data_IF_273270494331
#
_entry.id   IF_273270494331
#
_cell.length_a   1.000
_cell.length_b   1.000
_cell.length_c   1.000
_cell.angle_alpha   90.00
_cell.angle_beta   90.00
_cell.angle_gamma   90.00
#
_symmetry.space_group_name_H-M   'P 1'
#
loop_
_entity.id
_entity.type
_entity.pdbx_description
1 polymer ?
#
# COMPACT_ATOMS: atom_id res chain seq x y z
N UNK A 1 45.57 26.02 1.32
CA UNK A 1 44.82 25.17 2.36
C UNK A 1 43.81 26.01 2.38
N UNK A 2 42.82 25.63 2.06
CA UNK A 2 41.26 26.34 1.72
C UNK A 2 40.38 25.82 1.69
N UNK A 3 40.74 23.93 1.72
CA UNK A 3 39.85 22.32 1.20
C UNK A 3 38.92 22.12 2.92
N UNK A 4 39.38 22.63 3.97
CA UNK A 4 38.24 22.41 5.42
C UNK A 4 37.20 23.10 5.67
N UNK A 5 36.78 24.35 4.61
CA UNK A 5 35.43 24.99 5.12
C UNK A 5 34.30 24.48 3.85
N UNK A 6 34.69 23.84 2.55
CA UNK A 6 34.73 23.37 1.49
C UNK A 6 33.34 21.77 2.09
N UNK A 7 34.32 20.91 2.56
CA UNK A 7 34.31 19.67 3.08
C UNK A 7 32.61 19.46 4.15
N UNK A 8 33.35 21.07 4.84
CA UNK A 8 32.23 20.97 6.32
C UNK A 8 31.20 21.02 5.88
N UNK A 9 31.12 22.02 4.82
CA UNK A 9 29.33 22.63 3.88
C UNK A 9 29.01 21.42 3.25
N UNK A 10 29.58 20.85 2.67
CA UNK A 10 29.31 19.41 2.31
C UNK A 10 28.60 19.23 2.97
N UNK A 11 29.48 18.39 3.73
CA UNK A 11 28.76 17.19 4.84
C UNK A 11 27.46 18.02 5.97
N UNK A 12 28.01 18.89 6.02
CA UNK A 12 26.21 20.01 6.86
C UNK A 12 25.24 19.43 5.45
N UNK A 13 25.31 19.63 4.45
CA UNK A 13 24.00 19.53 3.59
C UNK A 13 23.75 17.80 3.46
N UNK A 14 24.80 17.66 3.28
CA UNK A 14 24.28 16.20 3.35
C UNK A 14 23.45 15.59 5.09
N UNK A 15 23.92 16.03 5.95
CA UNK A 15 23.45 15.68 6.77
C UNK A 15 21.91 16.39 6.96
N UNK A 16 21.85 17.23 6.87
CA UNK A 16 20.68 18.24 7.08
C UNK A 16 19.45 17.84 5.62
N UNK A 17 20.00 17.11 4.83
CA UNK A 17 19.35 16.03 3.73
C UNK A 17 18.72 14.71 4.09
N UNK A 18 19.39 13.78 5.11
CA UNK A 18 19.23 12.35 5.85
C UNK A 18 18.46 13.02 6.78
N UNK A 19 18.58 14.20 7.74
CA UNK A 19 17.63 14.44 8.95
C UNK A 19 16.24 14.64 8.35
N UNK A 20 15.85 15.27 7.23
CA UNK A 20 14.76 15.95 6.36
C UNK A 20 13.86 14.42 6.19
N UNK A 21 14.87 13.82 5.59
CA UNK A 21 14.77 12.26 5.16
C UNK A 21 13.68 11.60 6.12
N UNK A 22 14.27 11.81 7.30
CA UNK A 22 14.06 11.07 8.09
C UNK A 22 12.55 11.34 9.41
N UNK A 23 12.72 12.61 9.17
CA UNK A 23 11.62 13.56 9.55
C UNK A 23 10.23 12.58 8.77
N UNK A 24 10.43 13.00 7.52
CA UNK A 24 9.53 13.17 6.66
C UNK A 24 8.80 11.77 6.64
N UNK A 25 9.73 10.26 6.75
CA UNK A 25 9.28 9.15 6.94
C UNK A 25 8.68 8.62 8.42
N UNK A 26 9.37 9.17 9.36
CA UNK A 26 8.56 9.30 10.60
C UNK A 26 7.12 9.59 10.65
N UNK A 27 7.12 10.99 9.96
CA UNK A 27 5.38 11.79 9.97
C UNK A 27 4.76 10.62 9.28
N UNK A 28 5.08 9.89 8.00
CA UNK A 28 4.15 8.99 7.18
C UNK A 28 3.93 7.62 7.98
N UNK A 29 4.90 7.44 8.63
CA UNK A 29 4.92 6.06 9.60
C UNK A 29 3.71 6.49 10.79
N UNK A 30 3.73 7.74 11.61
CA UNK A 30 3.02 7.97 12.04
C UNK A 30 1.57 8.00 11.62
N UNK A 31 1.24 8.64 10.47
CA UNK A 31 0.03 8.75 10.06
C UNK A 31 -0.39 7.82 9.38
N UNK A 32 0.32 6.56 9.28
CA UNK A 32 -0.06 5.16 9.27
C UNK A 32 -0.76 4.94 10.45
N UNK A 33 0.36 4.76 11.51
CA UNK A 33 -0.12 4.25 12.33
C UNK A 33 -1.34 4.62 13.38
N UNK A 34 -1.05 5.91 13.49
CA UNK A 34 -2.69 6.51 13.57
C UNK A 34 -4.18 6.29 12.73
N UNK A 35 -3.86 5.95 11.81
CA UNK A 35 -5.17 5.62 10.39
C UNK A 35 -5.30 4.01 10.82
N UNK A 36 -4.30 3.12 10.99
CA UNK A 36 -4.51 2.09 11.72
C UNK A 36 -5.36 2.00 12.91
N UNK A 37 -4.80 2.03 13.83
CA UNK A 37 -5.57 2.35 15.12
C UNK A 37 -6.84 2.99 15.20
N UNK A 38 -7.00 4.35 14.86
CA UNK A 38 -8.42 4.61 14.46
C UNK A 38 -9.69 3.92 13.15
N UNK A 39 -8.83 2.74 12.21
CA UNK A 39 -9.93 2.08 11.64
C UNK A 39 -10.00 0.59 12.09
N UNK A 40 -9.61 0.06 13.28
CA UNK A 40 -9.60 -1.10 14.05
C UNK A 40 -10.27 -1.67 14.05
N UNK A 41 -11.32 -0.71 14.74
CA UNK A 41 -13.06 -1.12 15.61
C UNK A 41 -13.77 -1.20 14.06
N UNK A 42 -14.13 -0.51 13.04
CA UNK A 42 -14.11 -0.76 11.85
C UNK A 42 -14.36 -2.18 11.11
N UNK A 43 -12.95 -2.54 11.34
CA UNK A 43 -12.15 -3.67 10.72
C UNK A 43 -12.70 -5.15 11.36
N UNK A 44 -12.75 -4.91 12.57
CA UNK A 44 -12.69 -6.29 13.49
C UNK A 44 -14.37 -6.60 13.36
N UNK A 45 -15.34 -5.31 13.01
CA UNK A 45 -16.91 -5.47 13.36
C UNK A 45 -16.79 -6.00 11.67
N UNK A 46 -16.22 -5.47 10.76
CA UNK A 46 -16.49 -5.72 9.64
C UNK A 46 -16.09 -7.07 8.65
N UNK A 47 -14.52 -7.36 8.98
CA UNK A 47 -14.29 -8.34 8.15
C UNK A 47 -13.38 -9.47 9.25
N UNK A 48 -13.45 -9.41 10.06
CA UNK A 48 -13.09 -10.70 11.06
C UNK A 48 -13.66 -11.71 11.18
N UNK A 49 -15.59 -11.34 11.11
CA UNK A 49 -16.67 -12.15 11.32
C UNK A 49 -16.98 -13.19 9.80
N UNK A 50 -15.87 -12.85 8.79
CA UNK A 50 -16.04 -13.23 7.57
C UNK A 50 -15.06 -14.66 7.57
N UNK A 51 -15.34 -15.81 6.71
CA UNK A 51 -14.66 -16.80 6.86
C UNK A 51 -13.30 -16.34 5.79
N UNK A 52 -12.15 -17.32 6.17
CA UNK A 52 -11.19 -16.82 5.55
C UNK A 52 -10.83 -17.33 3.85
N UNK A 53 -11.15 -15.94 3.03
CA UNK A 53 -10.91 -16.22 1.87
C UNK A 53 -9.77 -15.23 1.43
N UNK A 54 -9.53 -15.29 0.11
CA UNK A 54 -8.62 -14.45 -0.88
C UNK A 54 -8.48 -13.06 -0.28
N UNK A 55 -9.90 -12.86 -0.54
CA UNK A 55 -9.83 -11.05 -0.18
C UNK A 55 -9.84 -10.79 0.55
N UNK A 56 -10.14 -11.75 2.52
CA UNK A 56 -9.75 -10.98 3.84
C UNK A 56 -8.18 -11.61 3.90
N UNK A 57 -7.26 -12.35 3.15
CA UNK A 57 -6.10 -12.90 2.84
C UNK A 57 -5.14 -11.29 2.49
N UNK A 58 -5.77 -10.90 1.50
CA UNK A 58 -5.55 -9.57 0.51
C UNK A 58 -5.49 -8.57 1.25
N UNK A 59 -6.73 -8.51 2.01
CA UNK A 59 -6.71 -7.03 3.21
C UNK A 59 -5.68 -7.09 4.07
N UNK A 60 -5.82 -8.18 5.16
CA UNK A 60 -4.87 -8.40 5.82
C UNK A 60 -3.23 -8.19 5.53
N UNK A 61 -2.77 -8.80 4.29
CA UNK A 61 -1.51 -8.62 4.06
C UNK A 61 -0.86 -7.01 3.53
N UNK A 62 -2.64 -6.10 2.86
CA UNK A 62 -1.95 -4.44 2.76
C UNK A 62 -1.73 -4.07 4.03
N UNK A 63 -3.24 -4.56 4.88
CA UNK A 63 -3.05 -3.99 6.21
C UNK A 63 -2.00 -3.61 7.02
N UNK A 64 -1.39 -5.29 7.63
CA UNK A 64 -0.39 -5.36 8.29
C UNK A 64 1.09 -5.19 7.71
N UNK A 65 1.30 -5.67 6.74
CA UNK A 65 2.27 -5.58 5.89
C UNK A 65 2.67 -3.98 5.72
N UNK A 66 2.24 -3.42 6.05
CA UNK A 66 3.33 -1.73 5.88
C UNK A 66 3.87 -1.52 7.69
N UNK A 67 2.61 -2.29 8.36
CA UNK A 67 2.96 -1.79 10.10
C UNK A 67 4.39 -2.67 10.54
N UNK A 68 4.41 -4.09 9.91
CA UNK A 68 5.69 -4.74 10.00
C UNK A 68 6.84 -4.73 9.20
N UNK A 69 6.48 -3.66 8.42
CA UNK A 69 7.34 -3.05 7.37
C UNK A 69 7.88 -1.82 8.18
N UNK A 70 7.33 -1.30 8.90
CA UNK A 70 7.50 0.17 9.60
C UNK A 70 8.32 -0.47 11.02
N UNK A 71 8.06 -1.33 11.89
CA UNK A 71 8.92 -2.22 12.56
C UNK A 71 10.25 -2.33 12.28
N UNK A 72 10.27 -3.02 11.21
CA UNK A 72 11.82 -3.64 10.51
C UNK A 72 12.64 -2.71 10.30
N UNK A 73 12.04 -1.83 9.54
CA UNK A 73 12.57 -0.12 9.27
C UNK A 73 13.27 0.61 10.14
N UNK A 74 11.98 0.59 11.42
CA UNK A 74 12.79 1.59 12.29
C UNK A 74 13.87 0.32 12.84
N UNK A 75 14.50 -0.95 13.05
CA UNK A 75 14.92 -1.59 13.50
C UNK A 75 16.15 -1.19 12.91
N UNK A 76 16.41 -1.24 11.76
CA UNK A 76 17.54 -1.07 10.66
C UNK A 76 18.03 0.47 10.54
N UNK A 77 17.31 1.30 10.50
CA UNK A 77 17.18 3.32 10.73
C UNK A 77 17.52 3.96 11.94
N UNK A 78 16.12 3.08 13.15
CA UNK A 78 16.78 4.03 14.08
C UNK A 78 17.76 4.13 15.03
N UNK A 79 18.68 5.06 15.96
CA UNK A 79 19.40 5.01 16.57
C UNK A 79 19.42 4.12 17.36
N UNK A 80 19.36 2.54 17.75
CA UNK A 80 18.73 2.53 19.26
C UNK A 80 19.93 2.06 20.21
N UNK A 81 21.55 2.17 19.38
CA UNK A 81 22.24 2.06 20.52
C UNK A 81 22.65 0.01 20.35
N UNK A 82 21.99 -0.43 19.49
CA UNK A 82 21.68 -1.92 19.27
C UNK A 82 22.58 -2.34 18.30
N UNK A 83 23.80 -3.18 18.72
CA UNK A 83 24.74 -3.88 17.67
C UNK A 83 23.99 -5.05 17.25
N UNK A 84 23.41 -5.07 15.92
CA UNK A 84 23.18 -6.03 15.30
C UNK A 84 24.88 -7.32 14.38
N UNK A 85 24.62 -8.37 14.62
CA UNK A 85 25.34 -9.48 13.34
C UNK A 85 25.23 -8.81 12.18
N UNK A 86 26.21 -8.62 11.49
CA UNK A 86 26.27 -8.53 9.83
C UNK A 86 25.38 -9.69 9.06
N UNK A 87 24.99 -11.01 9.84
CA UNK A 87 24.11 -11.91 8.91
C UNK A 87 22.83 -11.37 9.36
N UNK A 88 22.22 -10.92 10.99
CA UNK A 88 21.60 -10.65 11.40
C UNK A 88 21.30 -9.18 10.77
N UNK A 89 21.50 -8.28 10.41
CA UNK A 89 21.57 -6.87 9.62
C UNK A 89 20.69 -7.43 8.10
N UNK A 90 21.72 -8.49 7.49
CA UNK A 90 21.45 -9.27 6.16
C UNK A 90 20.06 -9.62 6.04
N UNK A 91 19.57 -10.25 7.27
CA UNK A 91 18.29 -11.20 7.18
C UNK A 91 17.48 -10.15 7.46
N UNK A 92 17.26 -8.75 7.92
CA UNK A 92 16.11 -8.28 8.51
C UNK A 92 16.27 -7.38 7.37
N UNK A 93 17.03 -6.80 6.51
CA UNK A 93 16.88 -6.35 5.54
C UNK A 93 16.60 -6.94 4.38
N UNK A 94 16.69 -8.07 3.58
CA UNK A 94 15.84 -9.36 3.07
C UNK A 94 14.35 -9.21 3.47
N UNK A 95 14.32 -9.37 4.87
CA UNK A 95 12.79 -9.65 5.19
C UNK A 95 11.99 -8.40 4.88
N UNK A 96 12.90 -7.33 5.34
CA UNK A 96 11.92 -5.98 5.49
C UNK A 96 11.98 -5.39 3.94
N UNK A 97 12.78 -6.27 2.89
CA UNK A 97 12.42 -5.86 1.35
C UNK A 97 11.16 -6.64 1.28
N UNK A 98 11.40 -8.07 1.44
CA UNK A 98 10.33 -9.25 1.10
C UNK A 98 9.05 -8.76 1.82
N UNK A 99 8.63 -8.05 3.07
CA UNK A 99 7.85 -7.76 3.52
C UNK A 99 6.94 -6.05 2.13
N UNK A 100 7.70 -5.59 2.15
CA UNK A 100 7.52 -4.72 1.12
C UNK A 100 6.90 -4.88 -0.16
N UNK A 101 7.24 -6.00 -0.81
CA UNK A 101 7.38 -6.20 -2.16
C UNK A 101 5.54 -7.31 -1.79
N UNK A 102 5.77 -7.81 -0.84
CA UNK A 102 4.67 -8.68 -0.68
C UNK A 102 3.09 -7.57 -0.46
N UNK A 103 3.05 -6.51 0.68
CA UNK A 103 1.87 -5.71 0.37
C UNK A 103 1.71 -4.92 -0.73
N UNK A 104 2.91 -4.38 -1.62
CA UNK A 104 2.82 -3.23 -2.56
C UNK A 104 2.13 -4.39 -3.92
N UNK A 105 2.43 -5.59 -4.20
CA UNK A 105 1.69 -6.43 -4.90
C UNK A 105 0.66 -7.01 -4.54
N UNK A 106 0.34 -6.81 -3.43
CA UNK A 106 -1.21 -7.01 -2.90
C UNK A 106 -1.91 -6.29 -2.96
N UNK A 107 -1.71 -5.38 -3.03
CA UNK A 107 -2.24 -3.32 -3.52
C UNK A 107 -2.76 -3.75 -4.58
N UNK A 108 -1.47 -4.21 -5.69
CA UNK A 108 -2.00 -3.53 -7.19
C UNK A 108 -2.63 -5.33 -7.67
N UNK A 109 -2.48 -6.25 -7.17
CA UNK A 109 -3.27 -7.33 -7.24
C UNK A 109 -5.05 -6.92 -6.87
N UNK A 110 -5.01 -6.28 -5.98
CA UNK A 110 -6.25 -5.56 -5.37
C UNK A 110 -7.13 -4.80 -6.77
N UNK A 111 -5.80 -3.93 -6.67
CA UNK A 111 -7.10 -3.39 -7.43
C UNK A 111 -7.20 -3.68 -8.96
N UNK A 112 -6.47 -4.61 -9.60
CA UNK A 112 -6.42 -5.52 -10.81
C UNK A 112 -8.12 -6.24 -10.62
N UNK A 113 -8.12 -6.79 -9.23
CA UNK A 113 -9.54 -7.69 -9.28
C UNK A 113 -10.74 -6.51 -9.31
N UNK A 114 -10.53 -5.17 -8.08
CA UNK A 114 -11.59 -4.40 -8.58
C UNK A 114 -11.83 -3.75 -9.96
N UNK A 115 -10.38 -3.49 -10.94
CA UNK A 115 -10.73 -3.17 -12.44
C UNK A 115 -11.75 -4.77 -12.76
N UNK A 116 -11.35 -5.43 -12.84
CA UNK A 116 -11.85 -7.20 -13.16
C UNK A 116 -13.42 -7.20 -12.95
N UNK A 117 -13.51 -7.16 -11.77
CA UNK A 117 -15.39 -6.96 -11.33
C UNK A 117 -16.15 -6.03 -12.28
N UNK A 118 -15.56 -4.31 -12.28
CA UNK A 118 -16.07 -3.86 -12.95
C UNK A 118 -16.39 -4.08 -14.46
N UNK A 119 -15.36 -4.80 -15.30
CA UNK A 119 -15.09 -5.48 -16.52
C UNK A 119 -16.52 -6.05 -16.69
N UNK A 120 -17.48 -6.21 -15.83
CA UNK A 120 -18.52 -7.62 -15.83
C UNK A 120 -17.60 -9.05 -15.92
N UNK A 121 -16.70 -9.22 -14.67
CA UNK A 121 -16.16 -10.50 -14.56
C UNK A 121 -16.16 -11.84 -15.41
N UNK A 122 -15.63 -11.26 -16.94
CA UNK A 122 -15.71 -12.09 -18.22
C UNK A 122 -13.94 -12.67 -17.95
N UNK A 123 -14.17 -14.56 -17.73
CA UNK A 123 -12.52 -15.11 -17.49
C UNK A 123 -11.99 -14.97 -18.52
N UNK A 124 -12.14 -14.30 -19.68
CA UNK A 124 -11.25 -14.20 -20.93
C UNK A 124 -10.53 -12.48 -20.42
N UNK A 125 -11.13 -10.99 -19.78
CA UNK A 125 -10.38 -10.37 -19.48
C UNK A 125 -9.70 -10.41 -18.02
N UNK A 126 -9.81 -11.88 -17.53
CA UNK A 126 -8.91 -12.06 -15.96
C UNK A 126 -7.92 -12.68 -16.79
N UNK A 127 -7.76 -13.57 -17.53
CA UNK A 127 -6.65 -14.20 -18.17
C UNK A 127 -5.72 -13.12 -18.94
N UNK A 128 -6.16 -12.29 -19.37
CA UNK A 128 -5.34 -11.20 -20.63
C UNK A 128 -4.95 -10.08 -19.49
N UNK A 129 -5.68 -9.85 -18.23
CA UNK A 129 -4.95 -8.72 -17.34
C UNK A 129 -4.03 -9.47 -16.61
N UNK A 130 -4.29 -10.70 -16.32
CA UNK A 130 -3.12 -11.61 -15.75
C UNK A 130 -1.95 -12.22 -16.39
N UNK A 131 -2.13 -12.10 -17.53
CA UNK A 131 -0.95 -12.05 -18.81
C UNK A 131 -0.27 -10.71 -18.25
N UNK A 132 -1.18 -9.41 -18.70
CA UNK A 132 -0.18 -8.36 -19.22
C UNK A 132 0.23 -8.02 -17.76
N UNK A 133 0.24 -7.95 -16.59
CA UNK A 133 0.90 -7.82 -15.05
C UNK A 133 1.48 -8.95 -14.86
N UNK A 134 1.48 -10.20 -15.32
CA UNK A 134 3.17 -11.14 -15.20
C UNK A 134 3.96 -10.94 -15.64
N UNK A 135 3.89 -10.90 -16.84
CA UNK A 135 5.19 -10.51 -17.55
C UNK A 135 6.27 -9.23 -16.88
N UNK A 136 4.99 -7.98 -17.29
CA UNK A 136 6.27 -6.67 -16.27
C UNK A 136 6.25 -7.07 -14.67
N UNK A 137 5.46 -7.66 -13.68
CA UNK A 137 6.25 -7.99 -12.64
C UNK A 137 6.89 -8.84 -12.86
N UNK A 138 7.40 -9.83 -13.32
CA UNK A 138 8.42 -10.85 -13.40
C UNK A 138 9.77 -10.24 -13.81
N UNK A 139 9.87 -9.18 -14.66
CA UNK A 139 11.17 -8.04 -15.06
C UNK A 139 11.38 -8.01 -13.55
N UNK A 140 10.44 -6.89 -13.04
CA UNK A 140 10.76 -5.84 -11.82
C UNK A 140 11.05 -7.32 -10.96
N UNK A 141 10.94 -8.28 -10.50
CA UNK A 141 10.92 -9.17 -9.76
C UNK A 141 12.80 -9.69 -10.09
N UNK A 142 13.17 -9.84 -11.03
CA UNK A 142 14.17 -10.36 -11.58
C UNK A 142 15.32 -9.18 -11.11
N UNK A 143 14.53 -7.87 -11.59
CA UNK A 143 15.63 -6.69 -11.13
C UNK A 143 16.00 -6.36 -9.35
N UNK A 144 14.80 -6.60 -8.97
CA UNK A 144 15.03 -6.65 -7.76
C UNK A 144 16.04 -7.73 -6.89
N UNK A 145 15.95 -8.84 -7.61
CA UNK A 145 17.14 -9.86 -6.76
C UNK A 145 18.18 -9.45 -7.02
N UNK A 146 18.36 -8.70 -8.12
CA UNK A 146 19.88 -8.41 -8.65
C UNK A 146 20.40 -6.92 -7.24
N UNK A 147 19.39 -6.29 -6.88
CA UNK A 147 19.60 -5.56 -5.98
C UNK A 147 19.94 -5.75 -4.75
N UNK A 148 18.77 -6.58 -4.34
CA UNK A 148 19.43 -6.84 -3.21
C UNK A 148 20.49 -8.21 -3.07
N UNK A 149 21.00 -8.66 -3.79
CA UNK A 149 22.19 -9.18 -4.00
C UNK A 149 23.29 -8.25 -3.45
N UNK A 150 23.25 -7.55 -4.24
CA UNK A 150 24.24 -6.12 -3.99
C UNK A 150 23.83 -6.09 -3.05
N UNK A 151 23.14 -4.98 -2.70
CA UNK A 151 22.85 -4.64 -0.98
C UNK A 151 22.42 -5.42 -0.08
N UNK A 152 22.49 -6.39 0.03
CA UNK A 152 22.36 -7.16 1.31
C UNK A 152 23.55 -7.46 2.05
N UNK A 153 24.79 -7.60 0.85
CA UNK A 153 26.24 -7.28 1.52
C UNK A 153 26.17 -6.49 2.98
N UNK A 154 26.20 -7.15 3.99
CA UNK A 154 26.28 -6.12 5.39
C UNK A 154 27.40 -6.63 5.55
N UNK A 155 28.46 -4.84 6.12
CA UNK A 155 30.04 -4.48 6.16
C UNK A 155 29.86 -5.23 7.92
N UNK A 156 31.33 -5.05 8.83
CA UNK A 156 31.18 -4.90 10.21
C UNK A 156 31.38 -3.59 10.44
N UNK A 157 30.05 -2.97 11.79
CA UNK A 157 30.31 -1.88 12.00
C UNK A 157 31.54 -1.25 11.99
N UNK A 158 31.66 0.15 11.57
CA UNK A 158 32.73 1.25 11.77
C UNK A 158 32.91 1.30 13.45
N UNK A 159 33.59 1.41 13.86
CA UNK A 159 33.58 2.18 15.24
C UNK A 159 32.67 3.46 15.70
N UNK A 160 32.92 4.19 14.30
CA UNK A 160 32.14 5.54 14.47
C UNK A 160 30.94 5.43 14.12
N UNK A 161 30.13 4.32 13.70
CA UNK A 161 28.78 3.90 12.98
C UNK A 161 28.24 3.32 14.86
N UNK A 162 28.97 3.31 15.39
CA UNK A 162 28.74 2.51 16.53
C UNK A 162 28.58 3.34 17.87
N UNK A 163 28.86 4.24 17.80
CA UNK A 163 29.19 6.36 18.26
C UNK A 163 28.04 6.58 18.11
N UNK A 164 27.56 6.39 16.63
CA UNK A 164 26.27 7.21 15.98
C UNK A 164 25.26 6.37 16.31
N UNK A 165 25.35 5.34 16.88
CA UNK A 165 24.27 4.30 17.85
C UNK A 165 23.19 3.91 16.24
N UNK A 166 24.00 3.59 15.11
CA UNK A 166 23.57 2.97 14.42
C UNK A 166 23.23 1.44 14.52
N UNK A 167 22.62 0.59 14.45
CA UNK A 167 22.54 -0.60 13.68
C UNK A 167 23.02 -1.52 13.18
N UNK A 168 22.98 -0.94 12.17
CA UNK A 168 23.77 -1.98 10.81
C UNK A 168 24.44 -1.27 9.88
N UNK A 169 25.64 -1.41 9.08
CA UNK A 169 26.08 -0.70 8.32
C UNK A 169 26.11 -1.61 7.13
N UNK A 170 26.05 -1.02 6.08
CA UNK A 170 25.98 -1.78 4.27
C UNK A 170 27.12 -0.86 3.49
N UNK A 171 27.26 -1.98 2.97
CA UNK A 171 28.25 -1.71 1.63
C UNK A 171 27.56 -1.21 0.45
N UNK A 172 27.60 0.13 -0.05
CA UNK A 172 27.01 0.84 -0.84
C UNK A 172 27.83 0.69 -2.60
N UNK A 173 28.20 -0.33 -2.90
CA UNK A 173 28.86 -0.82 -4.15
C UNK A 173 27.80 -0.33 -5.19
N UNK A 174 27.88 0.99 -5.53
CA UNK A 174 27.48 1.12 -7.16
C UNK A 174 27.49 0.67 -8.19
N UNK A 175 27.75 -0.29 -8.82
CA UNK A 175 27.36 -1.39 -10.09
C UNK A 175 26.69 -0.62 -10.53
N UNK A 176 27.42 -0.57 -12.26
CA UNK A 176 26.47 -0.35 -13.31
C UNK A 176 25.36 -1.45 -13.45
N UNK A 177 25.36 -2.34 -12.72
CA UNK A 177 24.07 -3.44 -13.20
C UNK A 177 22.85 -2.97 -12.32
N UNK A 178 23.48 -2.35 -11.43
CA UNK A 178 22.25 -2.32 -10.15
C UNK A 178 21.66 -0.78 -10.32
N UNK A 179 22.53 0.35 -11.47
CA UNK A 179 21.77 1.02 -12.14
C UNK A 179 21.12 0.95 -13.24
N UNK A 180 21.65 0.19 -13.86
CA UNK A 180 20.61 -0.70 -14.86
C UNK A 180 19.39 -1.31 -14.32
N UNK A 181 19.53 -1.89 -13.61
CA UNK A 181 18.08 -2.55 -12.51
C UNK A 181 16.79 -1.68 -12.39
N UNK A 182 17.63 -0.42 -11.53
CA UNK A 182 16.89 0.81 -11.29
C UNK A 182 15.99 1.23 -12.34
N UNK A 183 16.63 1.70 -13.28
CA UNK A 183 15.91 1.93 -15.11
C UNK A 183 15.37 1.20 -15.06
N UNK A 184 15.45 -0.18 -14.90
CA UNK A 184 14.46 -1.14 -15.76
C UNK A 184 13.03 -1.12 -14.82
N UNK A 185 13.32 -0.85 -13.60
CA UNK A 185 12.51 -0.88 -12.24
C UNK A 185 11.19 0.47 -13.04
N UNK A 186 11.48 1.57 -12.90
CA UNK A 186 11.56 2.55 -13.03
C UNK A 186 10.18 2.52 -14.89
N UNK A 187 10.95 2.06 -15.68
CA UNK A 187 10.23 2.06 -17.04
C UNK A 187 9.47 1.18 -16.94
N UNK A 188 9.65 -0.13 -16.27
CA UNK A 188 8.77 -1.10 -16.45
C UNK A 188 6.91 -0.55 -15.40
N UNK A 189 7.53 0.17 -14.34
CA UNK A 189 6.38 0.72 -13.27
C UNK A 189 5.86 1.73 -14.14
N UNK A 190 6.12 2.78 -14.86
CA UNK A 190 5.66 3.40 -15.70
C UNK A 190 4.73 3.04 -16.42
N UNK A 191 5.26 1.84 -17.23
CA UNK A 191 4.44 0.92 -18.47
C UNK A 191 3.26 -0.12 -17.49
N UNK A 192 3.65 -0.13 -16.50
CA UNK A 192 2.73 -1.11 -15.97
C UNK A 192 1.21 -0.14 -14.99
N UNK A 193 1.99 1.18 -14.82
CA UNK A 193 1.17 2.10 -14.30
C UNK A 193 0.11 2.39 -15.61
N UNK A 194 0.65 3.14 -16.66
CA UNK A 194 0.24 3.58 -17.59
C UNK A 194 -1.25 2.80 -17.98
N UNK A 195 -0.88 1.25 -18.33
CA UNK A 195 -1.78 0.12 -18.51
C UNK A 195 -2.42 0.39 -17.43
N UNK A 196 -2.55 0.81 -16.16
CA UNK A 196 -3.45 0.40 -15.28
C UNK A 196 -4.78 1.53 -15.48
N UNK A 197 -3.92 2.42 -15.37
CA UNK A 197 -4.42 3.92 -15.87
C UNK A 197 -5.49 4.18 -16.92
N UNK A 198 -4.98 3.43 -18.02
CA UNK A 198 -5.97 3.32 -19.44
C UNK A 198 -7.10 2.36 -19.17
N UNK A 199 -6.78 1.44 -18.76
CA UNK A 199 -7.72 0.13 -18.23
C UNK A 199 -8.88 0.93 -17.19
N UNK A 200 -8.33 1.88 -16.15
CA UNK A 200 -9.13 1.97 -15.02
C UNK A 200 -10.34 3.08 -16.13
N UNK A 201 -9.44 3.96 -17.21
CA UNK A 201 -10.75 4.93 -17.78
C UNK A 201 -11.25 4.26 -19.10
N UNK A 202 -10.43 3.54 -19.54
CA UNK A 202 -11.61 2.76 -20.75
C UNK A 202 -12.65 2.19 -19.88
N UNK A 203 -12.63 1.16 -18.91
CA UNK A 203 -13.77 0.54 -17.89
C UNK A 203 -14.96 1.84 -17.65
N UNK A 204 -14.34 2.96 -17.02
CA UNK A 204 -15.18 4.31 -16.56
C UNK A 204 -15.64 4.89 -18.11
N UNK A 205 -14.87 4.72 -19.00
CA UNK A 205 -15.74 5.27 -20.41
C UNK A 205 -17.01 3.94 -21.01
N UNK A 206 -16.40 3.22 -20.92
CA UNK A 206 -17.78 2.02 -21.50
C UNK A 206 -19.12 2.28 -20.62
N UNK A 207 -18.61 1.91 -19.30
CA UNK A 207 -19.79 2.36 -18.20
C UNK A 207 -20.60 3.43 -18.34
N UNK A 208 -19.78 4.38 -18.16
CA UNK A 208 -20.81 5.56 -17.76
C UNK A 208 -21.06 6.53 -19.76
N UNK A 209 -20.81 5.85 -20.85
CA UNK A 209 -20.88 6.38 -21.83
C UNK A 209 -22.82 6.26 -22.00
N UNK A 210 -23.51 7.23 -21.40
CA UNK A 210 -25.25 7.11 -22.15
C UNK A 210 -25.84 7.33 -20.98
N UNK A 211 -25.34 7.39 -19.38
CA UNK A 211 -26.08 7.35 -18.56
C UNK A 211 -26.17 8.89 -17.71
N UNK A 212 -26.78 9.54 -17.85
CA UNK A 212 -27.02 10.98 -17.27
C UNK A 212 -27.90 11.00 -15.98
N UNK A 213 -27.40 11.42 -14.93
CA UNK A 213 -28.39 11.66 -13.79
C UNK A 213 -28.23 10.84 -12.60
N UNK A 214 -28.81 9.87 -12.60
CA UNK A 214 -28.59 9.09 -11.30
C UNK A 214 -27.65 7.47 -11.19
N UNK A 215 -26.74 7.28 -12.36
CA UNK A 215 -25.45 6.72 -12.25
C UNK A 215 -24.54 7.33 -11.82
N UNK A 216 -23.96 8.25 -11.95
CA UNK A 216 -23.27 9.27 -11.43
C UNK A 216 -23.17 9.22 -9.83
N UNK A 217 -24.37 9.36 -9.29
CA UNK A 217 -24.63 9.20 -8.19
C UNK A 217 -24.38 8.26 -7.11
N UNK A 218 -24.28 7.21 -8.07
CA UNK A 218 -23.86 5.67 -7.63
C UNK A 218 -22.81 5.34 -7.73
N UNK A 219 -21.93 5.99 -8.71
CA UNK A 219 -20.33 5.53 -8.62
C UNK A 219 -20.18 6.69 -7.63
N UNK A 220 -20.02 7.69 -7.37
CA UNK A 220 -19.44 8.41 -6.00
C UNK A 220 -19.51 7.44 -5.15
N UNK A 221 -21.25 6.79 -4.68
CA UNK A 221 -20.98 6.51 -3.95
C UNK A 221 -20.71 4.69 -3.83
N UNK A 222 -19.82 3.81 -4.86
CA UNK A 222 -19.62 2.51 -5.07
C UNK A 222 -17.61 2.74 -5.03
N UNK A 223 -17.54 4.09 -5.01
CA UNK A 223 -15.74 3.92 -4.83
C UNK A 223 -15.19 4.01 -6.46
N UNK A 224 -15.96 4.10 -7.00
CA UNK A 224 -15.61 4.16 -8.51
C UNK A 224 -14.50 5.88 -8.37
N UNK A 225 -15.00 6.26 -7.83
CA UNK A 225 -13.98 7.73 -8.23
C UNK A 225 -12.75 7.68 -7.62
N UNK A 226 -12.51 6.92 -6.20
CA UNK A 226 -11.36 6.22 -6.08
C UNK A 226 -10.29 5.47 -6.50
N UNK A 227 -11.26 4.91 -7.62
CA UNK A 227 -10.00 3.80 -8.52
C UNK A 227 -9.48 4.90 -8.98
N UNK A 228 -10.36 5.49 -9.81
CA UNK A 228 -9.62 6.62 -10.76
C UNK A 228 -8.71 7.08 -10.29
N UNK A 229 -9.01 8.09 -9.24
CA UNK A 229 -8.06 9.02 -8.21
C UNK A 229 -7.14 8.06 -8.18
N UNK A 230 -7.02 7.02 -7.35
CA UNK A 230 -5.63 6.00 -7.03
C UNK A 230 -4.77 5.59 -8.28
N UNK A 231 -5.53 5.50 -9.45
CA UNK A 231 -5.09 4.87 -10.66
C UNK A 231 -4.09 6.14 -11.28
N UNK A 232 -4.59 7.11 -11.34
CA UNK A 232 -4.22 8.28 -11.64
C UNK A 232 -3.06 8.99 -10.57
N UNK A 233 -2.93 9.11 -9.32
CA UNK A 233 -2.33 9.56 -8.35
C UNK A 233 -0.86 8.35 -8.87
N UNK A 234 -0.93 7.23 -9.21
CA UNK A 234 0.00 6.39 -8.97
C UNK A 234 0.61 6.32 -10.33
N UNK A 235 0.20 6.77 -11.53
CA UNK A 235 0.20 6.94 -12.74
C UNK A 235 1.65 8.35 -12.94
N UNK A 236 1.02 9.35 -11.84
CA UNK A 236 1.71 10.93 -11.87
C UNK A 236 2.94 10.34 -11.04
N UNK A 237 2.68 9.71 -10.01
CA UNK A 237 3.81 9.92 -9.08
C UNK A 237 4.79 8.99 -9.72
N UNK A 238 4.44 7.63 -9.99
CA UNK A 238 5.26 7.32 -11.19
C UNK A 238 6.15 7.71 -12.07
N UNK A 239 5.69 8.83 -13.05
CA UNK A 239 6.20 9.64 -14.11
C UNK A 239 7.09 10.55 -13.36
N UNK A 240 6.68 11.47 -12.11
CA UNK A 240 7.66 12.38 -11.98
C UNK A 240 9.23 11.44 -11.48
N UNK A 241 9.03 10.25 -10.75
CA UNK A 241 10.04 9.24 -10.57
C UNK A 241 10.88 9.21 -11.37
N UNK A 242 10.40 8.83 -13.01
CA UNK A 242 11.27 8.63 -13.87
C UNK A 242 11.34 9.51 -15.03
N UNK A 243 10.70 11.08 -15.09
CA UNK A 243 10.94 11.76 -15.88
C UNK A 243 12.06 13.16 -15.52
N UNK A 244 12.60 13.00 -13.90
CA UNK A 244 13.38 14.77 -14.29
C UNK A 244 14.71 13.99 -13.10
N UNK A 245 15.56 13.92 -13.86
CA UNK A 245 16.91 13.60 -12.38
C UNK A 245 17.10 14.56 -11.68
N UNK A 246 16.46 16.08 -11.98
CA UNK A 246 16.70 16.94 -11.19
C UNK A 246 15.79 17.54 -9.70
N UNK A 247 14.81 16.91 -9.77
CA UNK A 247 13.92 16.90 -8.21
C UNK A 247 14.64 16.67 -7.38
N UNK A 248 14.60 17.55 -6.47
CA UNK A 248 14.73 17.55 -5.04
C UNK A 248 15.03 16.54 -4.54
N UNK A 249 16.29 15.64 -3.55
CA UNK A 249 15.86 14.81 -2.86
C UNK A 249 14.57 14.26 -2.10
N UNK A 250 14.31 15.53 -1.72
CA UNK A 250 13.19 15.71 -0.25
C UNK A 250 11.68 15.25 -1.19
N UNK A 251 11.42 15.43 -2.70
CA UNK A 251 10.64 15.41 -3.14
C UNK A 251 10.22 13.69 -3.45
N UNK A 252 11.57 13.65 -3.99
CA UNK A 252 11.27 11.71 -4.59
C UNK A 252 11.36 11.12 -2.98
N UNK A 253 11.69 11.50 -2.01
CA UNK A 253 11.55 10.65 -0.58
C UNK A 253 9.69 10.85 -0.19
N UNK A 254 9.39 11.74 -0.60
CA UNK A 254 7.88 12.37 -0.03
C UNK A 254 7.16 11.20 -1.70
N UNK A 255 7.52 11.17 -2.62
CA UNK A 255 6.61 10.31 -3.44
C UNK A 255 6.81 8.92 -3.13
N UNK A 256 8.14 8.48 -2.76
CA UNK A 256 8.07 7.03 -2.90
C UNK A 256 7.29 6.68 -1.34
N UNK A 257 7.37 7.66 0.20
CA UNK A 257 6.53 7.19 1.10
C UNK A 257 5.09 7.43 1.01
N UNK A 258 4.84 9.15 0.00
CA UNK A 258 3.28 8.41 -0.14
C UNK A 258 3.03 7.23 -1.45
N UNK A 259 3.58 7.11 -2.09
CA UNK A 259 3.35 5.66 -2.90
C UNK A 259 3.08 4.64 -1.66
N UNK A 260 3.79 4.26 -0.96
CA UNK A 260 4.62 3.23 -0.21
C UNK A 260 3.07 2.93 0.93
N UNK A 261 2.72 4.53 1.17
CA UNK A 261 1.77 4.30 2.40
C UNK A 261 0.58 4.43 2.27
N UNK A 262 0.36 5.11 1.26
CA UNK A 262 -1.04 5.75 1.27
C UNK A 262 -2.04 4.67 -0.21
N UNK A 263 -1.26 4.38 -0.93
CA UNK A 263 -1.66 3.07 -1.98
C UNK A 263 -2.33 2.19 -1.11
N UNK A 264 -1.95 1.38 -0.47
CA UNK A 264 -2.57 -0.30 1.07
C UNK A 264 -3.65 0.80 1.55
N UNK A 265 -3.83 1.95 1.67
CA UNK A 265 -4.67 2.45 2.81
C UNK A 265 -6.39 3.28 1.77
N UNK A 266 -5.78 3.50 0.54
CA UNK A 266 -6.99 3.74 -0.02
C UNK A 266 -7.49 2.54 -1.05
N UNK A 267 -6.33 1.39 -1.09
CA UNK A 267 -6.83 0.25 -1.53
C UNK A 267 -8.01 -0.54 -0.39
N UNK A 268 -7.59 -0.56 0.59
CA UNK A 268 -7.94 -1.40 1.70
C UNK A 268 -9.46 -0.68 2.13
N UNK A 269 -9.63 0.62 2.16
CA UNK A 269 -11.22 1.89 1.62
C UNK A 269 -11.69 1.45 0.66
N UNK A 270 -11.39 1.28 -0.68
CA UNK A 270 -12.05 0.78 -1.65
C UNK A 270 -12.55 -0.45 -1.65
N UNK A 271 -11.47 -1.69 -1.08
CA UNK A 271 -12.29 -2.61 -0.77
C UNK A 271 -13.47 -2.90 0.32
N UNK A 272 -13.68 -1.82 1.06
CA UNK A 272 -14.43 -1.87 2.04
C UNK A 272 -15.66 -1.29 1.68
N UNK A 273 -15.35 -0.28 1.10
CA UNK A 273 -16.84 0.24 0.03
C UNK A 273 -17.19 -0.58 -0.78
N UNK A 274 -16.45 -1.23 -1.59
CA UNK A 274 -17.28 -2.03 -2.93
C UNK A 274 -18.11 -2.91 -1.49
N UNK A 275 -17.72 -3.68 -0.10
CA UNK A 275 -18.53 -4.60 0.07
C UNK A 275 -19.78 -3.92 0.59
N UNK A 276 -20.12 -2.59 1.41
CA UNK A 276 -20.73 -2.13 1.51
C UNK A 276 -21.45 -1.81 0.58
N UNK A 277 -21.39 -1.36 -0.45
CA UNK A 277 -22.02 -0.98 -1.92
C UNK A 277 -22.54 -2.50 -2.34
N UNK A 278 -22.07 -3.34 -2.20
CA UNK A 278 -22.88 -4.46 -3.71
C UNK A 278 -24.01 -4.92 -3.48
N UNK A 279 -24.84 -3.96 -4.70
CA UNK A 279 -26.23 -4.51 -5.27
C UNK A 279 -26.19 -6.21 -5.45
N UNK A 280 -27.47 -6.43 -5.01
CA UNK A 280 -27.14 -7.90 -5.13
C UNK A 280 -26.80 -8.49 -6.45
N UNK A 281 -27.19 -8.14 -7.59
CA UNK A 281 -26.39 -8.14 -9.41
C UNK A 281 -25.06 -8.39 -9.25
N UNK A 282 -24.27 -7.27 -8.21
CA UNK A 282 -22.99 -7.52 -8.69
C UNK A 282 -22.20 -8.20 -7.25
N UNK A 283 -22.86 -8.42 -6.43
CA UNK A 283 -22.21 -9.13 -5.28
C UNK A 283 -22.43 -10.62 -5.55
N UNK A 284 -23.20 -11.25 -6.41
CA UNK A 284 -22.75 -12.48 -6.69
C UNK A 284 -21.66 -12.84 -7.40
N UNK A 285 -20.84 -12.20 -8.38
CA UNK A 285 -19.58 -12.46 -8.69
C UNK A 285 -18.41 -12.08 -7.75
N UNK A 286 -18.07 -10.81 -7.22
CA UNK A 286 -17.53 -10.01 -6.67
C UNK A 286 -17.38 -10.53 -5.54
N UNK A 287 -18.43 -11.11 -4.36
CA UNK A 287 -18.27 -11.68 -3.31
C UNK A 287 -18.34 -12.92 -3.55
N UNK A 288 -18.64 -14.01 -4.93
CA UNK A 288 -17.89 -15.51 -5.02
C UNK A 288 -16.37 -15.36 -5.40
N UNK A 289 -15.73 -14.29 -5.71
CA UNK A 289 -14.38 -14.50 -5.49
C UNK A 289 -13.65 -13.75 -4.43
N UNK A 290 -14.15 -13.09 -3.54
CA UNK A 290 -13.59 -11.93 -2.42
C UNK A 290 -13.49 -12.40 -1.22
N UNK A 291 -14.78 -12.00 -0.87
CA UNK A 291 -15.83 -12.55 0.32
C UNK A 291 -17.07 -13.97 0.45
N UNK A 292 -17.03 -14.79 1.28
CA UNK A 292 -17.68 -15.79 1.50
C UNK A 292 -19.39 -15.38 1.34
N UNK A 293 -20.45 -15.98 0.80
CA UNK A 293 -21.63 -15.46 1.09
C UNK A 293 -21.99 -15.32 2.29
N UNK A 294 -22.27 -13.98 3.36
CA UNK A 294 -22.75 -14.30 4.64
C UNK A 294 -23.85 -15.52 4.75
N UNK A 295 -23.46 -16.26 5.89
CA UNK A 295 -24.46 -16.97 5.89
C UNK A 295 -25.85 -16.12 6.35
N UNK A 296 -27.51 -16.64 5.32
CA UNK A 296 -28.38 -15.97 5.22
C UNK A 296 -28.87 -16.28 6.89
N UNK A 297 -28.60 -15.03 7.69
CA UNK A 297 -28.90 -15.06 8.90
C UNK A 297 -30.47 -14.86 8.79
N UNK A 298 -31.37 -16.04 8.53
CA UNK A 298 -32.69 -16.46 8.36
C UNK A 298 -33.52 -16.15 9.94
N UNK A 299 -31.97 -16.41 10.66
CA UNK A 299 -32.40 -16.45 12.40
C UNK A 299 -31.94 -14.43 13.23
N UNK A 300 -31.98 -13.54 12.21
CA UNK A 300 -32.11 -12.83 13.10
C UNK A 300 -32.95 -12.02 13.35
N UNK A 301 -33.63 -12.02 12.16
CA UNK A 301 -35.61 -11.38 12.42
C UNK A 301 -36.01 -11.78 13.75
N UNK A 302 -35.31 -12.93 14.20
CA UNK A 302 -36.10 -13.53 15.47
C UNK A 302 -35.89 -12.95 16.89
N UNK A 303 -34.55 -12.19 17.08
CA UNK A 303 -34.21 -11.65 18.20
C UNK A 303 -34.39 -10.34 18.51
N UNK A 304 -35.14 -9.65 17.44
CA UNK A 304 -35.63 -8.26 17.89
C UNK A 304 -37.43 -8.26 18.25
N UNK A 305 -37.68 -9.30 18.01
CA UNK A 305 -39.68 -9.54 18.66
C UNK A 305 -39.67 -10.06 19.62
N UNK A 306 -38.67 -9.88 20.89
CA UNK A 306 -38.81 -10.52 21.91
C UNK A 306 -38.21 -9.75 23.26
N UNK A 307 -37.87 -8.36 22.98
CA UNK A 307 -37.89 -7.30 23.96
C UNK A 307 -39.32 -6.88 24.20
N UNK A 308 -40.42 -7.30 25.18
CA UNK A 308 -41.27 -6.43 25.71
C UNK A 308 -40.75 -4.81 26.06
N UNK A 309 -40.67 -4.10 25.51
CA UNK A 309 -40.84 -2.65 25.95
C UNK A 309 -41.95 -2.08 26.82
N UNK A 310 -41.67 -2.98 28.09
CA UNK A 310 -42.12 -2.57 28.93
C UNK A 310 -42.68 -0.59 29.26
N UNK A 311 -42.95 -0.15 28.33
CA UNK A 311 -43.07 1.36 28.61
C UNK A 311 -44.26 1.64 29.83
N UNK A 312 -44.10 1.75 30.84
CA UNK A 312 -44.92 1.92 31.75
C UNK A 312 -44.70 3.78 31.75
N UNK A 313 -46.14 4.36 31.64
CA UNK A 313 -45.36 5.88 31.62
C UNK A 313 -45.50 6.18 33.25
N UNK A 314 -44.51 6.56 33.51
CA UNK A 314 -44.84 7.68 35.08
C UNK A 314 -45.66 8.90 34.71
N UNK A 315 -47.16 8.30 35.30
CA UNK A 315 -47.60 9.46 35.58
C UNK A 315 -47.14 10.12 37.00
N UNK A 316 -46.50 11.38 36.46
CA UNK A 316 -45.97 11.89 38.12
C UNK A 316 -47.49 12.97 38.29
N UNK A 317 -47.93 12.61 39.55
CA UNK A 317 -48.88 13.14 40.07
C UNK A 317 -48.07 14.15 41.64
N UNK A 318 -48.24 14.90 41.84
CA UNK A 318 -48.41 15.75 43.29
C UNK A 318 -46.62 16.01 43.56
N UNK A 319 -46.12 17.36 43.73
CA UNK A 319 -47.23 18.59 44.47
C UNK A 319 -46.62 19.83 44.31
#
# INVERSE_FOLDING_TARGET
>A
MSAPSEELARLTVLVCELMTQSYISLAFHVFYVYYFTTTLIEEVITMWPHQWMAGKILFFVMRYGPLLRIVQMALLETRFYITFTPKTCSSLFISSFATHMVYTYATEVALLICIHALLGSKRKYLVLLGIAYAVPTACILRSQSIWIKEFSRARPIDPLDVELGYSCTWAVAVDAQVIQADRVIKYVSVAKASCTAILALAVYYKRYRGRTGKLIKIVNRDGGVQLFLLAGIYFVLTMIETSRPGLSYITKVCIKKYRTILSPILTCRLLLNIQKVADPAARSVVSAMLFAPLPQSEDFDRFDHHLPINSRPVTGAGS
#
